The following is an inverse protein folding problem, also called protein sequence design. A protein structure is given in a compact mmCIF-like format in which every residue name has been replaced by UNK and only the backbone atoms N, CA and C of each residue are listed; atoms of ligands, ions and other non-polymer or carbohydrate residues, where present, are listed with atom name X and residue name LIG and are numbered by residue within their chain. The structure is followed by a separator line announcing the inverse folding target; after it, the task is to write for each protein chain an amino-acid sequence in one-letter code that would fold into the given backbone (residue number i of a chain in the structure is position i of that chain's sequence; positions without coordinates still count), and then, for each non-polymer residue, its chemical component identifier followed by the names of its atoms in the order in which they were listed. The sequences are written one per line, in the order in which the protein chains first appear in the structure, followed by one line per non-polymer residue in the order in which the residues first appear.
data_IF_829500591249
#
_entry.id   IF_829500591249
#
_cell.length_a   1.000
_cell.length_b   1.000
_cell.length_c   1.000
_cell.angle_alpha   90.00
_cell.angle_beta   90.00
_cell.angle_gamma   90.00
#
_symmetry.space_group_name_H-M   'P 1'
#
loop_
_entity.id
_entity.type
_entity.pdbx_description
1 polymer ?
#
# COMPACT_ATOMS: atom_id res chain seq x y z
N UNK A 1 17.34 6.33 9.75
CA UNK A 1 17.56 7.67 8.54
C UNK A 1 16.33 6.92 7.45
N UNK A 2 16.03 5.94 6.52
CA UNK A 2 15.48 5.27 5.83
C UNK A 2 14.31 5.13 6.31
N UNK A 3 14.22 4.38 7.17
CA UNK A 3 13.04 4.23 8.18
C UNK A 3 12.66 5.14 8.77
N UNK A 4 13.06 6.19 9.08
CA UNK A 4 12.30 7.47 9.29
C UNK A 4 11.94 8.42 8.55
N UNK A 5 12.29 8.65 7.31
CA UNK A 5 12.07 8.84 6.38
C UNK A 5 10.39 8.25 5.64
N UNK A 6 10.77 6.72 5.66
CA UNK A 6 9.54 6.07 4.82
C UNK A 6 8.02 6.24 6.18
N UNK A 7 8.69 6.10 7.07
CA UNK A 7 7.99 6.46 8.59
C UNK A 7 6.93 8.09 8.37
N UNK A 8 7.73 8.47 7.89
CA UNK A 8 7.55 10.68 7.90
C UNK A 8 6.19 10.41 6.16
N UNK A 9 6.66 9.69 5.44
CA UNK A 9 5.36 9.76 4.38
C UNK A 9 4.43 9.00 4.88
N UNK A 10 4.38 7.67 5.96
CA UNK A 10 3.06 7.19 5.78
C UNK A 10 2.10 8.11 7.27
N UNK A 11 2.89 8.83 7.49
CA UNK A 11 2.11 10.05 8.95
C UNK A 11 1.91 11.05 7.71
N UNK A 12 2.25 11.74 6.88
CA UNK A 12 1.43 12.52 6.00
C UNK A 12 0.70 11.29 5.21
N UNK A 13 0.84 10.34 4.64
CA UNK A 13 -0.61 9.46 3.92
C UNK A 13 -1.60 9.10 4.81
N UNK A 14 -1.29 9.00 6.09
CA UNK A 14 -2.80 8.91 7.16
C UNK A 14 -3.52 10.25 7.46
N UNK A 15 -2.50 11.04 7.62
CA UNK A 15 -2.97 12.15 7.98
C UNK A 15 -3.67 13.23 7.12
N UNK A 16 -3.36 12.66 5.90
CA UNK A 16 -4.47 12.93 4.40
C UNK A 16 -5.94 13.13 4.22
N UNK A 17 -6.40 11.54 5.44
CA UNK A 17 -7.48 11.69 5.60
C UNK A 17 -8.09 10.67 6.30
N UNK A 18 -9.11 11.28 7.39
CA UNK A 18 -9.91 10.16 8.13
C UNK A 18 -10.29 9.12 7.82
N UNK A 19 -10.16 8.81 6.24
CA UNK A 19 -10.68 7.39 5.92
C UNK A 19 -9.74 6.33 5.55
N UNK A 20 -8.72 7.02 6.17
CA UNK A 20 -7.36 5.47 6.11
C UNK A 20 -6.96 5.12 7.10
N UNK A 21 -7.37 4.02 7.84
CA UNK A 21 -7.12 3.13 8.92
C UNK A 21 -5.99 3.05 9.07
N UNK A 22 -4.79 2.31 8.52
CA UNK A 22 -3.47 1.97 8.41
C UNK A 22 -2.55 2.20 7.06
N UNK A 23 -1.64 2.20 7.33
CA UNK A 23 -0.50 2.35 5.81
C UNK A 23 0.52 1.45 6.36
N UNK A 24 1.29 0.85 4.70
CA UNK A 24 2.67 -0.03 5.44
C UNK A 24 3.14 0.05 4.05
N UNK A 25 4.44 -0.16 4.55
CA UNK A 25 5.60 0.08 3.33
C UNK A 25 6.00 -1.51 2.86
N UNK A 26 5.80 -2.15 2.44
CA UNK A 26 6.61 -3.67 2.49
C UNK A 26 7.51 -3.61 1.22
N UNK A 27 8.75 -4.46 1.48
CA UNK A 27 9.12 -5.03 0.48
C UNK A 27 8.45 -6.16 -0.77
N UNK A 28 9.03 -6.33 -1.87
CA UNK A 28 8.91 -7.12 -2.67
C UNK A 28 8.57 -8.44 -2.11
N UNK A 29 9.84 -8.87 -1.42
CA UNK A 29 9.77 -10.12 -0.68
C UNK A 29 8.90 -10.57 0.74
N UNK A 30 7.79 -9.48 0.89
CA UNK A 30 7.23 -9.49 1.83
C UNK A 30 7.41 -9.40 3.36
N UNK A 31 8.93 -8.48 3.46
CA UNK A 31 9.12 -7.76 4.35
C UNK A 31 8.74 -6.61 4.86
N UNK A 32 8.62 -6.09 5.73
CA UNK A 32 7.87 -4.65 6.55
C UNK A 32 8.89 -3.33 6.92
N UNK A 33 9.03 -2.76 5.87
CA UNK A 33 9.97 -1.35 6.10
C UNK A 33 9.97 -0.88 6.79
N UNK A 34 8.08 -0.37 6.88
CA UNK A 34 7.87 1.27 8.16
C UNK A 34 5.84 0.73 8.30
N UNK A 35 5.65 1.10 9.21
CA UNK A 35 3.85 0.92 9.11
C UNK A 35 3.75 2.17 10.25
N UNK A 36 2.35 2.88 9.80
CA UNK A 36 1.62 3.16 10.86
C UNK A 36 -0.04 2.01 11.10
N UNK A 37 0.32 1.34 11.71
CA UNK A 37 -1.34 0.52 12.11
C UNK A 37 -1.21 0.59 13.84
N UNK A 38 -3.02 0.42 14.14
CA UNK A 38 -3.36 0.29 14.93
C UNK A 38 -2.51 -1.26 15.65
N UNK A 39 -2.84 -0.82 17.15
CA UNK A 39 -2.25 -2.56 18.00
C UNK A 39 -2.93 -3.46 17.77
N UNK A 40 -2.52 -5.10 17.52
CA UNK A 40 -3.13 -6.21 17.16
C UNK A 40 -3.24 -6.53 15.62
N UNK A 41 -2.48 -6.00 14.85
CA UNK A 41 -2.62 -5.99 13.07
C UNK A 41 -0.77 -6.86 13.34
N UNK A 42 -0.77 -8.23 12.39
CA UNK A 42 0.27 -9.29 11.85
C UNK A 42 0.62 -8.35 11.31
N UNK A 43 2.07 -7.83 11.20
CA UNK A 43 2.62 -7.52 10.53
C UNK A 43 3.26 -7.84 9.26
N UNK A 44 4.21 -9.06 9.93
CA UNK A 44 4.30 -10.45 9.25
C UNK A 44 3.58 -10.63 8.37
N UNK A 45 2.18 -11.42 8.84
CA UNK A 45 1.06 -11.80 7.83
C UNK A 45 0.81 -10.84 6.87
N UNK A 46 1.08 -9.19 7.20
CA UNK A 46 0.10 -8.12 6.19
C UNK A 46 1.27 -7.94 5.18
N UNK A 47 2.63 -8.17 5.42
CA UNK A 47 3.76 -8.12 4.83
C UNK A 47 3.67 -9.09 3.50
N UNK A 48 3.58 -10.67 3.87
CA UNK A 48 3.50 -11.82 2.95
C UNK A 48 2.51 -11.86 1.88
N UNK A 49 0.92 -11.38 2.67
CA UNK A 49 -0.29 -11.29 2.05
C UNK A 49 0.05 -9.86 0.62
N UNK A 50 0.52 -8.69 1.17
CA UNK A 50 0.61 -7.75 0.20
C UNK A 50 2.08 -8.13 -0.58
N UNK A 51 2.90 -8.60 -0.51
CA UNK A 51 4.15 -9.06 -1.50
C UNK A 51 3.35 -10.09 -2.58
N UNK A 52 2.69 -11.33 -1.95
CA UNK A 52 1.45 -11.99 -2.88
C UNK A 52 0.72 -11.41 -3.44
N UNK A 53 -0.09 -10.46 -3.00
CA UNK A 53 -1.06 -9.85 -4.01
C UNK A 53 -1.00 -9.20 -5.03
N UNK A 54 0.39 -8.21 -4.57
CA UNK A 54 1.17 -7.51 -5.98
C UNK A 54 1.06 -7.88 -7.00
N UNK A 55 2.77 -8.65 -6.78
CA UNK A 55 3.02 -10.12 -7.45
C UNK A 55 1.90 -10.86 -8.11
N UNK A 56 0.67 -11.57 -7.60
CA UNK A 56 -0.13 -12.28 -8.37
C UNK A 56 -0.77 -11.07 -9.19
N UNK A 57 -1.31 -10.03 -9.07
CA UNK A 57 -1.89 -8.85 -9.41
C UNK A 57 -0.98 -8.45 -11.06
N UNK A 58 0.08 -8.12 -10.73
CA UNK A 58 1.03 -8.03 -11.99
C UNK A 58 1.05 -9.25 -13.13
N UNK A 59 0.75 -10.18 -12.75
CA UNK A 59 0.77 -11.06 -13.34
C UNK A 59 -0.24 -11.65 -14.16
N UNK A 60 -1.29 -11.29 -13.36
CA UNK A 60 -2.74 -11.34 -14.09
C UNK A 60 -2.74 -9.93 -15.02
N UNK A 61 -2.16 -9.05 -14.55
CA UNK A 61 -2.32 -7.98 -15.32
C UNK A 61 -1.75 -7.94 -16.96
N UNK A 62 -0.60 -8.54 -17.07
CA UNK A 62 0.07 -8.71 -18.30
C UNK A 62 -0.58 -10.34 -19.18
N UNK A 63 -0.87 -11.49 -18.09
CA UNK A 63 -1.18 -12.17 -18.35
C UNK A 63 -2.49 -11.91 -19.44
N UNK A 64 -3.70 -11.33 -18.94
CA UNK A 64 -4.85 -10.86 -19.46
C UNK A 64 -4.38 -9.68 -20.56
N UNK A 65 -3.30 -9.35 -21.19
CA UNK A 65 -2.88 -8.05 -21.92
C UNK A 65 -3.55 -6.51 -21.58
N UNK A 66 -3.78 -6.32 -20.09
CA UNK A 66 -4.14 -5.05 -19.49
C UNK A 66 -2.56 -4.13 -19.24
N UNK A 67 -1.27 -4.67 -19.52
CA UNK A 67 -0.30 -3.98 -19.48
C UNK A 67 0.48 -4.19 -17.80
N UNK A 68 0.63 -2.72 -17.70
CA UNK A 68 1.18 -3.06 -16.28
C UNK A 68 0.97 -2.43 -15.41
N UNK A 69 0.55 -3.55 -13.81
CA UNK A 69 0.16 -3.57 -12.85
C UNK A 69 -0.13 -1.62 -12.63
N UNK A 70 -0.77 -1.18 -12.45
CA UNK A 70 -1.07 0.32 -11.27
C UNK A 70 -1.48 -0.09 -9.72
N UNK A 71 -2.19 -0.71 -10.16
CA UNK A 71 -3.08 -1.40 -8.65
C UNK A 71 -3.64 -2.08 -8.40
N UNK A 72 -3.70 -3.07 -6.99
CA UNK A 72 -5.19 -4.18 -6.82
C UNK A 72 -5.77 -3.37 -5.48
N UNK A 73 -7.16 -3.67 -5.73
CA UNK A 73 -7.82 -2.90 -4.70
C UNK A 73 -8.77 -4.21 -4.38
N UNK A 74 -8.92 -4.30 -2.97
CA UNK A 74 -9.87 -5.40 -2.22
C UNK A 74 -11.10 -4.78 -1.44
N UNK A 75 -12.17 -4.92 -1.66
CA UNK A 75 -13.58 -4.77 -1.52
C UNK A 75 -14.13 -5.47 -0.48
N UNK A 76 -13.85 -5.47 0.56
CA UNK A 76 -14.44 -6.17 2.09
C UNK A 76 -15.54 -5.82 2.43
N UNK A 77 -16.81 -6.24 3.05
CA UNK A 77 -17.94 -5.41 3.44
C UNK A 77 -17.29 -4.38 4.52
N UNK A 78 -16.48 -4.91 5.64
CA UNK A 78 -15.69 -3.48 6.58
C UNK A 78 -14.89 -2.69 6.08
N UNK A 79 -14.22 -2.60 5.10
CA UNK A 79 -13.17 -1.23 4.52
C UNK A 79 -12.70 -2.31 3.12
N UNK A 80 -11.45 -1.14 2.64
CA UNK A 80 -10.94 -1.89 1.35
C UNK A 80 -9.48 -2.02 2.01
N UNK A 81 -8.73 -2.67 0.86
CA UNK A 81 -7.32 -2.58 1.13
C UNK A 81 -6.81 -2.35 -0.36
N UNK A 82 -6.14 -1.34 -0.04
CA UNK A 82 -5.47 -0.86 -1.63
C UNK A 82 -4.21 -0.92 -1.40
N UNK A 83 -3.42 -1.87 -2.98
CA UNK A 83 -2.12 -2.49 -2.87
C UNK A 83 -1.70 -1.38 -3.88
N UNK A 84 -0.25 -0.40 -4.12
CA UNK A 84 0.17 0.10 -4.81
C UNK A 84 1.50 0.29 -4.97
N UNK A 85 2.42 -0.38 -5.87
CA UNK A 85 3.63 -0.45 -6.27
C UNK A 85 3.98 0.79 -6.05
N UNK A 86 5.87 0.75 -5.24
CA UNK A 86 6.33 2.03 -5.34
C UNK A 86 8.15 1.65 -5.69
N UNK A 87 7.94 2.13 -7.18
CA UNK A 87 9.20 1.40 -7.71
C UNK A 87 9.04 0.06 -7.94
N UNK A 88 10.41 -0.52 -8.30
CA UNK A 88 10.33 -1.62 -8.42
C UNK A 88 10.68 -3.11 -7.42
N UNK A 89 10.64 -2.19 -5.93
CA UNK A 89 11.57 -2.76 -4.65
C UNK A 89 10.63 -2.88 -3.45
N UNK A 90 9.45 -1.99 -3.54
CA UNK A 90 8.47 -1.71 -2.30
C UNK A 90 7.12 -1.99 -2.73
N UNK A 91 6.21 -2.10 -1.69
CA UNK A 91 4.77 -1.93 -2.48
C UNK A 91 4.28 -0.68 -1.20
N UNK A 92 2.99 0.19 -1.18
CA UNK A 92 2.22 0.72 -0.19
C UNK A 92 0.81 0.02 -0.34
N UNK A 93 0.34 -0.16 1.04
CA UNK A 93 -0.77 -1.21 1.27
C UNK A 93 -1.31 -0.16 2.38
N UNK A 94 -2.56 -0.14 2.09
CA UNK A 94 -3.56 1.02 2.56
C UNK A 94 -4.65 0.20 3.19
N UNK A 95 -5.01 0.43 4.32
CA UNK A 95 -6.36 0.05 4.65
C UNK A 95 -7.27 0.91 4.89
N UNK A 96 -8.71 1.32 4.34
CA UNK A 96 -9.61 2.18 4.45
C UNK A 96 -10.98 1.67 5.01
N UNK A 97 -11.49 2.81 5.59
CA UNK A 97 -13.06 2.42 5.92
C UNK A 97 -13.66 2.12 4.73
N UNK A 98 -14.90 1.21 5.46
CA UNK A 98 -15.90 1.18 3.98
C UNK A 98 -16.25 2.04 3.04
N UNK A 99 -16.55 3.35 4.41
CA UNK A 99 -17.52 4.78 3.28
C UNK A 99 -16.41 5.45 2.40
N UNK A 100 -15.25 5.08 2.95
CA UNK A 100 -14.10 5.70 1.96
C UNK A 100 -13.83 6.43 1.05
N UNK A 101 -13.77 7.65 0.69
CA UNK A 101 -13.60 8.57 -0.73
C UNK A 101 -12.62 7.92 -1.81
N UNK A 102 -12.84 6.97 -1.76
CA UNK A 102 -11.98 5.97 -2.79
C UNK A 102 -10.62 7.18 -3.97
N UNK A 103 -11.36 7.57 -4.99
CA UNK A 103 -10.83 8.41 -5.62
C UNK A 103 -9.64 9.17 -4.80
N UNK A 104 -9.91 10.04 -3.81
CA UNK A 104 -9.19 10.84 -2.87
C UNK A 104 -7.52 10.21 -2.56
N UNK A 105 -8.24 9.15 -1.69
CA UNK A 105 -7.15 7.83 -0.93
C UNK A 105 -6.12 7.40 -2.05
N UNK A 106 -6.38 7.49 -3.63
CA UNK A 106 -5.90 7.11 -5.10
C UNK A 106 -4.78 8.01 -5.05
N UNK A 107 -5.45 9.39 -5.05
CA UNK A 107 -4.63 10.09 -5.75
C UNK A 107 -3.25 10.37 -4.05
N UNK A 108 -3.81 10.21 -3.20
CA UNK A 108 -3.07 10.51 -1.85
C UNK A 108 -1.88 9.32 -2.03
N UNK A 109 -2.42 7.82 -2.32
CA UNK A 109 -1.14 6.55 -2.09
C UNK A 109 -0.27 7.01 -3.30
N UNK A 110 -1.04 7.08 -4.71
CA UNK A 110 -0.20 7.71 -5.69
C UNK A 110 0.99 8.63 -5.18
N UNK A 111 0.62 9.81 -5.11
CA UNK A 111 1.88 10.93 -4.20
C UNK A 111 2.94 9.82 -3.31
N UNK A 112 2.40 9.36 -2.43
CA UNK A 112 2.86 8.42 -1.38
C UNK A 112 4.11 7.51 -2.08
N UNK A 113 3.35 6.76 -2.53
CA UNK A 113 4.02 5.47 -3.53
C UNK A 113 5.30 6.54 -4.61
N UNK A 114 5.24 7.54 -5.31
CA UNK A 114 6.32 8.17 -6.08
C UNK A 114 7.31 8.77 -5.06
N UNK A 115 6.95 9.17 -4.00
CA UNK A 115 8.02 9.87 -2.84
C UNK A 115 9.21 8.70 -2.40
N UNK A 116 7.89 7.29 -2.11
CA UNK A 116 8.75 6.27 -1.59
C UNK A 116 9.80 5.85 -2.51
N UNK A 117 9.48 5.64 -3.99
CA UNK A 117 10.06 5.18 -5.16
C UNK A 117 11.38 6.06 -5.43
N UNK A 118 11.58 7.19 -4.90
CA UNK A 118 12.72 8.00 -4.59
C UNK A 118 13.82 7.72 -3.83
N UNK A 119 12.87 7.15 -2.66
CA UNK A 119 13.79 6.81 -1.82
C UNK A 119 14.52 5.85 -1.40
N UNK A 120 14.25 4.60 -2.36
CA UNK A 120 14.78 3.23 -2.49
C UNK A 120 15.27 3.19 -3.71
#
# INVERSE_FOLDING_TARGET
MLADMLKSVLNDLNGSSTDIEASAIISIDGLMMASLMPQGFDEDRMGAMSAAMLSLGDRTAQELARGTLEQVLIKGSQGFVILTGAGKAAVVTVLAKPNAKLGLIFLDVRRASESIAKMI
#
